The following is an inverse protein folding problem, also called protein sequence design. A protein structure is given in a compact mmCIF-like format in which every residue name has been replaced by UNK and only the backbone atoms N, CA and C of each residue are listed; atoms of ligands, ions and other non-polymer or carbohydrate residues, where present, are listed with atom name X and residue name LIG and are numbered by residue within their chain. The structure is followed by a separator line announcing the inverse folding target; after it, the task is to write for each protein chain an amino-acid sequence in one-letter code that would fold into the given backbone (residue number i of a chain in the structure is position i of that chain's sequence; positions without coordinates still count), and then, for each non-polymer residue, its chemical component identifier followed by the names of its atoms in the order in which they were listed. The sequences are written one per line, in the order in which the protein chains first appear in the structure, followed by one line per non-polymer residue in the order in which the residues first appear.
data_IF_251806972170
#
_entry.id   IF_251806972170
#
_cell.length_a   1.000
_cell.length_b   1.000
_cell.length_c   1.000
_cell.angle_alpha   90.00
_cell.angle_beta   90.00
_cell.angle_gamma   90.00
#
_symmetry.space_group_name_H-M   'P 1'
#
loop_
_entity.id
_entity.type
_entity.pdbx_description
1 polymer ?
#
# COMPACT_ATOMS: atom_id res chain seq x y z
N UNK A 1 18.39 5.89 37.44
CA UNK A 1 19.21 5.46 35.94
C UNK A 1 18.85 4.38 35.66
N UNK A 2 17.88 4.58 34.82
CA UNK A 2 17.29 2.95 34.05
C UNK A 2 18.53 2.46 32.78
N UNK A 3 19.15 1.26 33.25
CA UNK A 3 20.14 0.65 32.38
C UNK A 3 19.62 0.75 30.89
N UNK A 4 20.38 1.42 29.88
CA UNK A 4 20.04 1.66 28.20
C UNK A 4 20.23 -0.33 28.15
N UNK A 5 19.20 -0.75 27.95
CA UNK A 5 19.08 -2.43 27.81
C UNK A 5 18.67 -1.33 25.94
N UNK A 6 19.72 -1.84 25.00
CA UNK A 6 19.41 -1.75 23.47
C UNK A 6 17.69 -2.43 23.09
N UNK A 7 17.38 -1.73 22.58
CA UNK A 7 15.99 -2.40 21.92
C UNK A 7 16.17 -3.36 20.66
N UNK A 8 16.34 -4.84 20.57
CA UNK A 8 16.28 -5.52 19.58
C UNK A 8 15.56 -5.54 18.34
N UNK A 9 16.58 -5.47 17.35
CA UNK A 9 15.63 -6.08 15.86
C UNK A 9 14.33 -6.94 16.40
N UNK A 10 13.30 -6.56 15.96
CA UNK A 10 12.13 -8.32 15.66
C UNK A 10 12.40 -8.66 14.06
N UNK A 11 13.13 -9.54 14.15
CA UNK A 11 13.63 -10.08 12.62
C UNK A 11 12.95 -12.11 12.45
N UNK A 12 12.60 -12.10 11.87
CA UNK A 12 12.03 -13.41 11.69
C UNK A 12 10.61 -13.78 11.84
N UNK A 13 10.28 -15.31 11.82
CA UNK A 13 8.77 -15.22 12.75
C UNK A 13 8.80 -14.84 13.86
N UNK A 14 9.97 -15.52 15.01
CA UNK A 14 10.12 -14.87 16.17
C UNK A 14 10.09 -13.66 16.50
N UNK A 15 10.49 -12.98 15.73
CA UNK A 15 10.14 -11.39 15.85
C UNK A 15 9.03 -11.16 15.69
N UNK A 16 8.36 -10.98 15.17
CA UNK A 16 7.00 -11.27 14.22
C UNK A 16 5.97 -11.18 15.44
N UNK A 17 6.01 -12.96 16.23
CA UNK A 17 5.01 -13.16 17.11
C UNK A 17 6.03 -12.20 18.63
N UNK A 18 6.96 -12.06 18.83
CA UNK A 18 7.11 -11.39 19.64
C UNK A 18 6.76 -9.99 19.76
N UNK A 19 6.22 -9.20 18.45
CA UNK A 19 5.33 -8.33 18.72
C UNK A 19 3.81 -8.01 17.89
N UNK A 20 3.52 -9.22 18.12
CA UNK A 20 2.25 -9.53 18.11
C UNK A 20 1.74 -9.66 19.79
N UNK A 21 3.09 -10.37 20.39
CA UNK A 21 2.36 -10.59 21.83
C UNK A 21 2.59 -9.46 22.66
N UNK A 22 3.93 -8.24 22.23
CA UNK A 22 3.99 -7.20 22.98
C UNK A 22 2.51 -6.19 23.00
N UNK A 23 2.29 -6.64 21.70
CA UNK A 23 0.31 -5.82 21.01
C UNK A 23 -0.48 -6.31 22.12
N UNK A 24 -0.36 -7.49 22.53
CA UNK A 24 -1.32 -8.57 23.26
C UNK A 24 -1.74 -7.71 24.32
N UNK A 25 0.01 -7.76 25.53
CA UNK A 25 0.05 -7.34 26.75
C UNK A 25 -0.18 -5.87 27.10
N UNK A 26 0.15 -4.88 25.99
CA UNK A 26 -0.28 -3.42 26.29
C UNK A 26 -1.71 -3.41 25.72
N UNK A 27 -2.48 -4.31 24.86
CA UNK A 27 -3.76 -4.23 25.02
C UNK A 27 -4.57 -4.74 26.11
N UNK A 28 -4.18 -5.76 26.56
CA UNK A 28 -4.79 -6.10 27.87
C UNK A 28 -4.98 -5.17 28.72
N UNK A 29 -3.60 -4.22 28.94
CA UNK A 29 -3.05 -3.14 30.05
C UNK A 29 -4.11 -2.03 30.00
N UNK A 30 -4.26 -1.37 28.13
CA UNK A 30 -4.59 -0.68 28.35
C UNK A 30 -6.08 0.03 27.83
N UNK A 31 -6.59 -1.18 26.67
CA UNK A 31 -7.74 -1.39 26.36
C UNK A 31 -8.68 -2.45 26.78
N UNK A 32 -8.27 -3.50 27.67
CA UNK A 32 -9.10 -4.16 28.45
C UNK A 32 -9.57 -3.66 30.03
N UNK A 33 -8.41 -3.15 30.62
CA UNK A 33 -8.88 -1.89 31.50
C UNK A 33 -9.95 -0.77 31.31
N UNK A 34 -9.57 -0.36 30.45
CA UNK A 34 -10.52 1.26 29.26
C UNK A 34 -9.94 2.14 30.00
N UNK A 35 -8.69 2.03 29.59
CA UNK A 35 -7.55 2.85 30.34
C UNK A 35 -7.48 4.04 29.03
N UNK A 36 -7.44 3.51 27.99
CA UNK A 36 -7.28 3.88 26.10
C UNK A 36 -7.94 3.29 25.53
N UNK A 37 -8.60 4.26 24.53
CA UNK A 37 -9.66 3.76 23.07
C UNK A 37 -8.09 2.90 22.50
N UNK A 38 -9.17 1.81 21.90
CA UNK A 38 -8.23 0.90 21.07
C UNK A 38 -7.42 2.04 19.56
N UNK A 39 -8.07 2.63 19.27
CA UNK A 39 -7.30 3.90 18.24
C UNK A 39 -5.80 4.39 19.11
N UNK A 40 -6.49 4.77 20.49
CA UNK A 40 -4.89 5.47 20.45
C UNK A 40 -3.83 4.46 21.21
N UNK A 41 -4.44 3.32 21.65
CA UNK A 41 -3.54 1.94 22.21
C UNK A 41 -2.70 1.86 20.71
N UNK A 42 -3.55 1.66 19.66
CA UNK A 42 -2.54 0.76 18.18
C UNK A 42 -1.76 2.41 17.78
N UNK A 43 -1.64 3.89 17.85
CA UNK A 43 -1.10 4.73 17.90
C UNK A 43 0.28 4.54 18.80
N UNK A 44 -0.12 4.54 20.00
CA UNK A 44 0.86 4.62 21.18
C UNK A 44 1.79 3.44 20.75
N UNK A 45 1.85 2.51 20.65
CA UNK A 45 1.93 1.31 20.41
C UNK A 45 2.87 1.00 19.03
N UNK A 46 2.29 1.39 18.10
CA UNK A 46 3.16 1.78 16.60
C UNK A 46 4.02 2.24 16.99
N UNK A 47 4.34 3.56 17.22
CA UNK A 47 4.96 4.31 17.74
C UNK A 47 6.35 4.03 18.40
N UNK A 48 5.93 3.15 19.32
CA UNK A 48 7.00 2.79 20.62
C UNK A 48 7.86 1.60 19.77
N UNK A 49 7.42 0.72 18.95
CA UNK A 49 8.32 -0.04 18.13
C UNK A 49 8.76 0.16 16.98
N UNK A 50 8.78 1.30 16.72
CA UNK A 50 9.84 1.54 15.97
C UNK A 50 10.94 1.32 15.09
N UNK A 51 11.75 1.96 16.12
CA UNK A 51 12.79 2.08 16.39
C UNK A 51 13.83 0.61 17.31
N UNK A 52 14.74 0.34 16.73
CA UNK A 52 15.48 -0.52 16.88
C UNK A 52 17.34 -0.32 16.82
N UNK A 53 18.22 -1.19 17.46
CA UNK A 53 19.51 -0.05 17.75
C UNK A 53 20.26 -1.70 16.61
N UNK A 54 19.78 -2.13 16.48
CA UNK A 54 20.63 -2.83 14.90
C UNK A 54 20.63 -2.38 13.94
N UNK A 55 22.56 -2.13 13.97
CA UNK A 55 23.35 -1.08 12.66
C UNK A 55 22.84 -2.26 11.02
N UNK A 56 23.16 -3.05 11.26
CA UNK A 56 22.65 -4.13 9.80
C UNK A 56 21.58 -3.80 9.18
N UNK A 57 21.89 -3.99 7.77
CA UNK A 57 20.52 -3.55 6.84
C UNK A 57 19.64 -4.94 6.80
N UNK A 58 20.23 -6.07 7.26
CA UNK A 58 19.22 -7.20 7.46
C UNK A 58 18.78 -7.13 8.47
N UNK A 59 18.69 -7.05 9.46
CA UNK A 59 17.97 -6.40 10.44
C UNK A 59 17.46 -5.63 10.52
N UNK A 60 17.27 -4.23 9.63
CA UNK A 60 16.38 -3.12 9.69
C UNK A 60 15.31 -3.89 8.85
N UNK A 61 15.66 -4.39 7.72
CA UNK A 61 14.95 -4.48 6.82
C UNK A 61 14.25 -5.51 7.59
N UNK A 62 14.46 -6.53 7.88
CA UNK A 62 13.77 -7.87 8.80
C UNK A 62 12.77 -6.83 10.11
N UNK A 63 12.53 -6.33 10.46
CA UNK A 63 12.13 -5.43 11.56
C UNK A 63 11.13 -4.89 10.76
N UNK A 64 11.71 -4.32 10.26
CA UNK A 64 10.47 -3.13 8.85
C UNK A 64 9.69 -3.90 8.66
N UNK A 65 9.74 -4.90 7.96
CA UNK A 65 9.08 -6.14 7.13
C UNK A 65 8.01 -6.70 8.78
N UNK A 66 7.97 -7.09 9.63
CA UNK A 66 7.31 -7.50 10.80
C UNK A 66 6.65 -6.01 11.24
N UNK A 67 7.78 -4.92 11.57
CA UNK A 67 6.57 -3.91 12.33
C UNK A 67 5.25 -3.57 11.19
N UNK A 68 5.72 -2.87 9.64
CA UNK A 68 4.80 -3.04 9.04
C UNK A 68 3.55 -4.12 9.18
N UNK A 69 3.70 -5.12 9.03
CA UNK A 69 2.61 -6.52 9.40
C UNK A 69 2.06 -6.39 10.43
N UNK A 70 2.59 -6.08 11.91
CA UNK A 70 1.88 -5.36 12.94
C UNK A 70 0.86 -4.05 12.84
N UNK A 71 1.63 -3.35 12.09
CA UNK A 71 0.58 -1.86 12.18
C UNK A 71 -0.33 -1.73 11.34
N UNK A 72 -0.38 -3.11 10.13
CA UNK A 72 -1.63 -2.97 9.05
C UNK A 72 -2.90 -3.96 9.94
N UNK A 73 -2.32 -4.71 10.52
CA UNK A 73 -3.12 -5.66 11.29
C UNK A 73 -3.94 -5.03 12.53
N UNK A 74 -3.30 -4.08 13.32
CA UNK A 74 -3.88 -3.63 14.40
C UNK A 74 -4.63 -2.47 13.80
N UNK A 75 -3.93 -1.70 12.92
CA UNK A 75 -5.07 -0.62 11.86
C UNK A 75 -6.23 -1.13 11.51
N UNK A 76 -6.06 -1.68 10.34
CA UNK A 76 -6.82 -2.06 9.54
C UNK A 76 -8.01 -3.13 10.29
N UNK A 77 -7.85 -4.41 10.78
CA UNK A 77 -8.28 -5.48 11.30
C UNK A 77 -8.74 -5.59 13.06
N UNK A 78 -9.08 -4.10 13.72
CA UNK A 78 -9.29 -4.03 14.80
C UNK A 78 -10.46 -5.23 15.22
N UNK A 79 -11.69 -5.73 14.18
CA UNK A 79 -12.49 -6.92 14.73
C UNK A 79 -12.01 -7.91 14.98
N UNK A 80 -10.68 -8.70 14.06
CA UNK A 80 -9.66 -9.69 14.50
C UNK A 80 -8.94 -9.76 15.07
N UNK A 81 -8.51 -8.63 15.32
CA UNK A 81 -7.36 -8.60 16.73
C UNK A 81 -8.29 -8.69 17.75
N UNK A 82 -9.59 -7.84 17.92
CA UNK A 82 -10.41 -8.11 19.48
C UNK A 82 -10.48 -9.18 19.24
N UNK A 83 -10.98 -10.32 17.99
CA UNK A 83 -11.43 -11.61 17.93
C UNK A 83 -10.52 -12.12 18.88
N UNK A 84 -9.25 -12.66 18.79
CA UNK A 84 -8.22 -12.93 19.57
C UNK A 84 -7.70 -12.50 20.77
N UNK A 85 -7.68 -10.97 20.79
CA UNK A 85 -6.69 -10.42 21.79
C UNK A 85 -7.96 -10.59 23.50
N UNK A 86 -9.06 -10.72 23.26
CA UNK A 86 -10.20 -10.67 24.06
C UNK A 86 -10.05 -11.62 24.63
N UNK A 87 -9.32 -12.73 24.32
CA UNK A 87 -9.38 -13.71 24.96
C UNK A 87 -7.98 -13.57 26.44
N UNK A 88 -8.43 -14.72 27.50
CA UNK A 88 -7.54 -14.28 28.36
C UNK A 88 -5.71 -14.60 28.56
N UNK A 89 -5.92 -15.35 27.10
CA UNK A 89 -4.40 -15.72 27.48
C UNK A 89 -4.68 -15.96 25.81
N UNK A 90 -3.21 -15.39 25.21
CA UNK A 90 -2.66 -15.80 23.91
C UNK A 90 -1.48 -15.99 23.63
N UNK A 91 -1.59 -17.82 23.70
CA UNK A 91 -0.08 -18.74 23.25
C UNK A 91 0.17 -18.33 21.99
N UNK A 92 1.03 -19.10 21.76
CA UNK A 92 1.76 -19.32 20.13
C UNK A 92 1.01 -19.88 19.25
N UNK A 93 0.15 -20.76 19.65
CA UNK A 93 -0.71 -21.05 18.84
C UNK A 93 -2.09 -20.11 18.42
N UNK A 94 -2.48 -19.11 19.59
CA UNK A 94 -3.39 -18.10 18.91
C UNK A 94 -2.49 -17.11 18.11
N UNK A 95 -1.07 -16.66 18.56
CA UNK A 95 -0.95 -15.83 17.44
C UNK A 95 -0.87 -16.59 16.13
N UNK A 96 -0.27 -17.87 15.79
CA UNK A 96 -0.09 -18.24 14.67
C UNK A 96 -2.12 -18.47 13.57
N UNK A 97 -3.03 -18.48 14.86
CA UNK A 97 -4.23 -19.00 14.03
C UNK A 97 -4.62 -17.26 13.91
N UNK A 98 -3.98 -16.11 14.81
CA UNK A 98 -4.45 -14.35 14.05
C UNK A 98 -3.78 -14.74 13.13
N UNK A 99 -2.69 -14.78 12.74
CA UNK A 99 -1.74 -14.05 11.35
C UNK A 99 -2.15 -15.11 10.09
N UNK A 100 -2.57 -16.12 10.60
CA UNK A 100 -2.98 -17.45 9.94
C UNK A 100 -4.31 -16.75 8.91
N UNK A 101 -5.82 -16.42 9.85
CA UNK A 101 -6.66 -15.85 9.55
C UNK A 101 -6.21 -14.90 8.82
N UNK A 102 -5.58 -13.48 9.58
CA UNK A 102 -4.75 -12.31 8.57
C UNK A 102 -4.51 -12.71 7.17
N UNK A 103 -3.46 -13.72 7.19
CA UNK A 103 -2.77 -13.68 5.88
C UNK A 103 -4.10 -14.28 4.81
N UNK A 104 -4.81 -14.76 5.45
CA UNK A 104 -6.02 -15.36 4.74
C UNK A 104 -7.19 -14.35 4.12
N UNK A 105 -7.13 -13.42 4.44
CA UNK A 105 -7.94 -12.43 4.44
C UNK A 105 -7.74 -11.90 2.71
N UNK A 106 -6.65 -11.69 2.32
CA UNK A 106 -5.53 -11.59 1.32
C UNK A 106 -5.53 -12.83 -0.02
N UNK A 107 -6.25 -13.82 0.39
CA UNK A 107 -5.92 -15.55 -0.18
C UNK A 107 -7.65 -15.17 -0.81
N UNK A 108 -7.27 -15.54 -2.45
CA UNK A 108 -8.08 -15.66 -2.73
C UNK A 108 -9.21 -17.01 -2.12
N UNK A 109 -10.11 -17.16 -1.95
CA UNK A 109 -10.81 -17.74 -1.15
C UNK A 109 -10.24 -19.12 -1.63
N UNK A 110 -9.46 -20.17 -0.82
CA UNK A 110 -9.92 -21.04 -0.95
C UNK A 110 -11.67 -21.72 -0.43
N UNK A 111 -12.10 -22.31 -1.11
CA UNK A 111 -13.62 -22.89 -0.96
C UNK A 111 -13.31 -24.37 -0.94
N UNK A 112 -13.12 -24.58 0.22
CA UNK A 112 -13.42 -25.81 1.30
C UNK A 112 -14.31 -26.43 0.99
N UNK A 113 -14.64 -27.34 -0.50
CA UNK A 113 -15.40 -28.43 -0.54
C UNK A 113 -14.79 -29.68 -0.89
N UNK A 114 -14.94 -30.66 -0.03
CA UNK A 114 -14.92 -31.69 0.09
C UNK A 114 -15.17 -32.57 -0.86
N UNK A 115 -14.42 -33.22 -1.72
CA UNK A 115 -15.57 -34.34 -2.51
C UNK A 115 -14.27 -34.40 -3.87
N UNK A 116 -13.48 -35.43 -3.99
CA UNK A 116 -12.73 -36.66 -4.38
C UNK A 116 -12.84 -36.20 -6.67
N UNK A 117 -11.66 -36.62 -7.31
CA UNK A 117 -11.59 -37.08 -8.39
C UNK A 117 -10.91 -36.04 -9.56
N UNK A 118 -9.38 -37.01 -9.57
CA UNK A 118 -9.09 -37.31 -10.81
C UNK A 118 -8.44 -36.04 -12.21
N UNK A 119 -7.16 -35.92 -12.29
CA UNK A 119 -6.47 -35.77 -13.60
C UNK A 119 -6.23 -34.59 -14.26
N UNK A 120 -5.60 -34.23 -14.63
CA UNK A 120 -5.20 -33.38 -15.99
C UNK A 120 -4.40 -31.89 -15.61
N UNK A 121 -2.97 -32.35 -16.27
CA UNK A 121 -2.17 -31.31 -16.33
C UNK A 121 -2.57 -29.64 -16.96
N UNK A 122 -2.19 -28.83 -16.00
CA UNK A 122 -1.96 -27.83 -17.15
C UNK A 122 -0.84 -26.75 -16.65
N UNK A 123 0.04 -26.23 -17.21
CA UNK A 123 1.18 -25.30 -16.50
C UNK A 123 0.36 -24.36 -16.12
N UNK A 124 1.01 -23.78 -14.61
CA UNK A 124 0.69 -22.36 -13.87
C UNK A 124 1.29 -21.54 -14.54
N UNK A 125 1.13 -20.83 -15.92
CA UNK A 125 1.91 -19.18 -15.52
C UNK A 125 1.64 -18.73 -14.60
N UNK A 126 2.45 -18.38 -13.57
CA UNK A 126 2.39 -17.01 -12.18
C UNK A 126 1.58 -16.07 -12.86
N UNK A 127 0.34 -15.69 -12.51
CA UNK A 127 -0.56 -14.55 -12.15
C UNK A 127 -0.08 -14.36 -10.68
N UNK A 128 0.83 -12.92 -10.75
CA UNK A 128 0.97 -12.22 -9.60
C UNK A 128 -0.48 -11.68 -9.48
N UNK A 129 -1.27 -12.27 -8.55
CA UNK A 129 -2.50 -11.47 -8.31
C UNK A 129 -2.18 -10.60 -7.29
N UNK A 130 -1.68 -9.00 -7.50
CA UNK A 130 -1.57 -8.67 -6.58
C UNK A 130 -2.73 -8.24 -6.41
N UNK A 131 -2.87 -8.37 -4.56
CA UNK A 131 -3.82 -8.27 -3.88
C UNK A 131 -3.95 -6.36 -3.84
N UNK A 132 -5.21 -6.28 -3.98
CA UNK A 132 -5.02 -4.77 -4.98
C UNK A 132 -6.42 -4.05 -4.18
N UNK A 133 -5.94 -3.24 -3.00
CA UNK A 133 -7.15 -2.49 -2.51
C UNK A 133 -7.95 -1.53 -3.41
N UNK A 134 -8.50 -1.87 -4.14
CA UNK A 134 -9.00 -0.85 -5.11
C UNK A 134 -8.95 0.67 -4.61
N UNK A 135 -8.68 1.76 -5.52
CA UNK A 135 -8.39 3.05 -4.84
C UNK A 135 -10.12 3.63 -4.62
N UNK A 136 -10.38 4.02 -3.58
CA UNK A 136 -11.55 4.54 -3.14
C UNK A 136 -12.08 5.46 -3.70
N UNK A 137 -13.41 6.34 -4.28
CA UNK A 137 -14.01 7.32 -5.17
C UNK A 137 -13.85 8.67 -4.09
N UNK A 138 -13.24 8.94 -3.40
CA UNK A 138 -12.51 9.85 -3.10
C UNK A 138 -11.36 10.53 -3.44
N UNK A 139 -10.34 9.02 -3.23
CA UNK A 139 -8.95 9.30 -3.87
C UNK A 139 -9.30 9.33 -5.65
N UNK A 140 -9.77 8.64 -6.26
CA UNK A 140 -9.90 8.89 -7.48
C UNK A 140 -10.53 10.20 -8.03
N UNK A 141 -11.84 10.70 -7.44
CA UNK A 141 -12.32 12.15 -7.43
C UNK A 141 -11.32 13.33 -7.63
N UNK A 142 -10.53 12.71 -6.70
CA UNK A 142 -9.19 13.98 -6.32
C UNK A 142 -8.14 13.75 -7.26
N UNK A 143 -7.51 12.15 -7.68
CA UNK A 143 -7.16 12.20 -8.62
C UNK A 143 -7.35 12.56 -10.32
N UNK A 144 -8.55 12.27 -10.49
CA UNK A 144 -9.30 13.25 -11.60
C UNK A 144 -9.61 14.60 -11.77
N UNK A 145 -9.40 15.15 -10.56
CA UNK A 145 -9.14 16.98 -10.49
C UNK A 145 -7.85 17.30 -10.97
N UNK A 146 -6.85 16.45 -9.95
CA UNK A 146 -5.36 16.84 -10.26
C UNK A 146 -5.47 16.81 -11.57
N UNK A 147 -5.61 15.26 -12.53
CA UNK A 147 -4.94 15.40 -13.60
C UNK A 147 -5.67 16.28 -14.67
N UNK A 148 -7.14 16.86 -14.57
CA UNK A 148 -7.49 17.91 -15.11
C UNK A 148 -6.69 19.15 -15.07
N UNK A 149 -6.63 19.38 -13.82
CA UNK A 149 -6.26 20.87 -13.27
C UNK A 149 -4.58 21.21 -13.71
N UNK A 150 -3.96 20.33 -13.80
CA UNK A 150 -2.59 20.18 -14.66
C UNK A 150 -2.40 19.64 -16.06
N UNK A 151 -3.93 19.92 -16.39
CA UNK A 151 -3.98 19.14 -18.08
C UNK A 151 -3.06 18.04 -18.57
N UNK A 152 -2.89 16.79 -17.40
CA UNK A 152 -1.98 15.58 -18.06
C UNK A 152 -2.08 15.51 -19.07
N UNK A 153 -3.67 15.14 -19.48
CA UNK A 153 -3.94 14.58 -20.48
C UNK A 153 -4.71 15.33 -21.75
N UNK A 154 -5.12 14.90 -22.92
CA UNK A 154 -5.88 16.21 -24.28
C UNK A 154 -7.49 16.02 -23.60
N UNK A 155 -7.64 14.77 -23.23
CA UNK A 155 -8.89 14.48 -22.81
C UNK A 155 -9.23 15.00 -21.60
N UNK A 156 -10.19 15.82 -21.18
CA UNK A 156 -10.62 16.21 -19.85
C UNK A 156 -12.01 14.74 -19.21
N UNK A 157 -11.18 14.77 -17.94
CA UNK A 157 -11.79 13.34 -16.83
C UNK A 157 -12.74 13.58 -16.60
N UNK A 158 -14.12 12.80 -16.63
CA UNK A 158 -15.31 12.99 -15.82
C UNK A 158 -14.81 12.03 -14.52
N UNK A 159 -15.01 12.51 -13.20
CA UNK A 159 -15.08 11.22 -12.48
C UNK A 159 -15.84 10.57 -11.88
N UNK A 160 -16.73 10.36 -12.13
CA UNK A 160 -18.00 9.20 -12.43
C UNK A 160 -17.78 8.37 -13.24
N UNK A 161 -17.70 8.94 -14.33
CA UNK A 161 -16.80 7.48 -15.61
C UNK A 161 -16.22 6.94 -15.44
N UNK A 162 -14.87 7.86 -14.36
CA UNK A 162 -13.13 7.46 -14.11
C UNK A 162 -13.41 6.56 -12.79
N UNK A 163 -14.19 6.56 -11.92
CA UNK A 163 -14.64 5.98 -11.03
C UNK A 163 -15.29 4.27 -11.53
N UNK A 164 -16.81 4.46 -12.35
CA UNK A 164 -17.23 3.22 -12.88
C UNK A 164 -16.39 2.66 -13.84
N UNK A 165 -15.51 3.25 -14.21
CA UNK A 165 -14.76 2.29 -15.43
C UNK A 165 -13.39 1.50 -14.71
N UNK A 166 -13.12 2.64 -13.56
CA UNK A 166 -11.92 1.76 -12.53
C UNK A 166 -12.41 0.39 -11.85
N UNK A 167 -13.81 0.50 -11.36
CA UNK A 167 -14.33 -0.64 -10.50
C UNK A 167 -14.70 -1.69 -11.82
N UNK A 168 -15.29 -1.12 -13.08
CA UNK A 168 -15.64 -2.47 -14.06
C UNK A 168 -14.22 -3.19 -15.03
N UNK A 169 -13.56 -2.52 -14.56
CA UNK A 169 -11.42 -2.79 -14.95
C UNK A 169 -11.89 -2.26 -16.06
N UNK A 170 -12.73 -1.04 -16.76
CA UNK A 170 -12.62 -1.16 -18.22
C UNK A 170 -12.12 0.60 -18.73
N UNK A 171 -11.47 1.06 -18.03
CA UNK A 171 -10.61 2.36 -18.14
C UNK A 171 -10.45 2.57 -19.67
N UNK A 172 -10.67 3.43 -20.10
CA UNK A 172 -10.67 4.07 -21.30
C UNK A 172 -9.12 4.57 -21.44
N UNK A 173 -8.51 4.43 -22.95
CA UNK A 173 -7.31 5.06 -23.09
C UNK A 173 -7.48 6.45 -23.59
N UNK A 174 -6.47 7.09 -22.96
CA UNK A 174 -6.48 8.29 -23.10
C UNK A 174 -4.62 9.18 -23.42
N UNK A 175 -5.03 10.06 -24.05
CA UNK A 175 -3.32 10.88 -24.50
C UNK A 175 -2.40 11.62 -23.57
N UNK A 176 -1.72 10.96 -23.18
CA UNK A 176 -1.26 11.93 -23.00
C UNK A 176 -0.32 13.63 -23.39
N UNK A 177 -0.53 14.48 -22.18
CA UNK A 177 -0.38 16.14 -23.23
C UNK A 177 1.25 16.02 -22.84
N UNK A 178 1.94 15.79 -22.26
CA UNK A 178 3.05 15.86 -21.48
C UNK A 178 3.88 14.45 -21.18
N UNK A 179 4.19 13.37 -21.68
CA UNK A 179 4.99 12.49 -21.21
C UNK A 179 5.79 12.54 -19.82
N UNK A 180 6.54 13.56 -20.02
CA UNK A 180 7.52 13.90 -18.45
C UNK A 180 6.56 14.09 -17.18
N UNK A 181 5.98 15.18 -17.61
CA UNK A 181 4.81 15.58 -16.35
C UNK A 181 4.00 14.20 -16.15
N UNK A 182 3.41 13.98 -16.61
CA UNK A 182 2.78 12.27 -16.97
C UNK A 182 3.50 11.09 -15.91
N UNK A 183 4.63 11.00 -16.43
CA UNK A 183 5.41 9.84 -15.65
C UNK A 183 6.11 10.08 -14.52
N UNK A 184 6.43 11.61 -14.18
CA UNK A 184 6.75 12.39 -12.91
C UNK A 184 5.20 12.33 -12.16
N UNK A 185 4.72 12.63 -12.36
CA UNK A 185 3.25 12.84 -11.60
C UNK A 185 3.10 11.55 -11.19
N UNK A 186 2.48 10.39 -11.82
CA UNK A 186 2.60 8.67 -11.47
C UNK A 186 3.67 8.51 -10.56
N UNK A 187 5.44 8.92 -10.89
CA UNK A 187 5.78 8.28 -10.22
C UNK A 187 5.76 8.93 -8.47
N UNK A 188 5.56 10.28 -8.48
CA UNK A 188 5.03 11.08 -7.42
C UNK A 188 3.83 10.37 -6.46
N UNK A 189 2.80 9.58 -6.88
CA UNK A 189 1.67 9.30 -6.47
C UNK A 189 2.00 7.43 -5.86
N UNK A 190 2.82 6.84 -6.52
CA UNK A 190 3.25 5.60 -6.55
C UNK A 190 4.23 5.88 -5.45
N UNK A 191 5.13 6.63 -5.34
CA UNK A 191 6.36 7.05 -4.12
C UNK A 191 5.86 7.22 -2.82
N UNK A 192 4.34 7.65 -2.70
CA UNK A 192 3.38 8.16 -1.72
C UNK A 192 2.45 7.29 -1.37
N UNK A 193 2.20 5.91 -2.14
CA UNK A 193 1.06 5.08 -2.07
C UNK A 193 0.00 5.01 -2.37
N UNK A 194 -0.56 6.23 -2.93
CA UNK A 194 -1.97 7.05 -3.36
C UNK A 194 -2.06 5.56 -4.77
N UNK A 195 -1.04 5.41 -5.55
CA UNK A 195 -0.98 3.96 -6.45
C UNK A 195 -0.26 3.35 -6.28
N UNK A 196 -0.39 1.74 -7.23
CA UNK A 196 0.19 0.82 -7.06
C UNK A 196 2.14 1.31 -7.52
N UNK A 197 2.70 0.74 -6.85
CA UNK A 197 4.31 0.80 -7.24
C UNK A 197 4.52 0.03 -8.65
N UNK A 198 3.66 -0.91 -9.21
CA UNK A 198 4.29 -1.51 -10.63
C UNK A 198 2.92 -0.68 -11.65
N UNK A 199 2.74 0.65 -11.29
CA UNK A 199 2.04 1.41 -12.49
C UNK A 199 2.30 1.43 -13.71
N UNK A 200 3.66 1.76 -14.16
CA UNK A 200 4.52 1.24 -15.13
C UNK A 200 4.19 -0.09 -16.01
N UNK A 201 3.61 -1.03 -15.39
CA UNK A 201 3.25 -2.42 -16.12
C UNK A 201 1.96 -2.50 -16.06
N UNK A 202 1.27 -1.62 -15.31
CA UNK A 202 -0.27 -1.55 -15.56
C UNK A 202 -0.52 -0.85 -16.78
N UNK A 203 0.01 0.00 -16.75
CA UNK A 203 -0.46 1.14 -17.50
C UNK A 203 0.59 0.56 -19.47
N UNK A 204 1.30 -0.14 -19.40
CA UNK A 204 1.84 -0.72 -20.38
C UNK A 204 1.28 -2.24 -21.16
N UNK A 205 0.49 -2.89 -20.02
CA UNK A 205 -0.23 -4.03 -20.37
C UNK A 205 -1.63 -3.83 -20.49
N UNK A 206 -2.29 -2.74 -19.73
CA UNK A 206 -3.64 -2.44 -20.27
C UNK A 206 -4.02 -1.56 -21.60
N UNK A 207 -2.83 -0.93 -21.91
CA UNK A 207 -2.47 0.03 -23.19
C UNK A 207 -3.23 1.71 -23.19
N UNK A 208 -3.41 1.60 -21.44
CA UNK A 208 -3.85 3.19 -21.24
C UNK A 208 -3.63 3.93 -21.50
N UNK A 209 -2.61 4.51 -22.10
CA UNK A 209 -2.17 6.32 -22.48
C UNK A 209 -1.01 5.65 -23.80
N UNK A 210 -1.68 6.55 -24.59
CA UNK A 210 -0.97 6.90 -25.76
C UNK A 210 -0.05 8.06 -25.39
N UNK A 211 1.35 8.25 -26.08
CA UNK A 211 1.91 9.17 -26.24
C UNK A 211 1.60 10.09 -26.59
N UNK A 212 2.51 11.34 -26.39
CA UNK A 212 2.30 13.13 -26.36
C UNK A 212 1.53 13.36 -27.90
N UNK A 213 2.77 12.35 -28.61
CA UNK A 213 2.61 12.33 -30.08
C UNK A 213 1.57 11.72 -30.72
N UNK A 214 0.26 11.26 -30.33
CA UNK A 214 -0.42 10.52 -30.45
C UNK A 214 0.35 9.25 -31.48
N UNK A 215 1.11 8.71 -31.88
CA UNK A 215 1.68 7.68 -32.50
C UNK A 215 1.53 6.28 -31.38
N UNK A 216 1.68 6.22 -30.29
CA UNK A 216 2.35 4.94 -30.00
C UNK A 216 1.65 5.31 -28.57
N UNK A 217 1.31 3.99 -27.99
CA UNK A 217 1.22 3.33 -26.66
C UNK A 217 2.41 3.63 -25.79
N UNK A 218 1.87 4.17 -24.59
CA UNK A 218 3.55 4.22 -23.81
C UNK A 218 3.29 2.59 -23.04
N UNK A 219 4.73 1.79 -23.32
CA UNK A 219 5.03 0.97 -22.25
C UNK A 219 6.21 0.97 -21.55
N UNK A 220 6.87 0.03 -21.01
CA UNK A 220 7.20 0.39 -19.56
C UNK A 220 8.37 0.78 -19.65
N UNK A 221 9.27 0.49 -20.72
CA UNK A 221 10.80 0.90 -21.41
C UNK A 221 10.48 2.72 -21.69
N UNK A 222 9.89 3.15 -22.57
CA UNK A 222 9.29 4.79 -22.51
C UNK A 222 9.40 5.32 -21.21
N UNK A 223 8.39 4.53 -19.99
CA UNK A 223 8.29 6.10 -18.60
C UNK A 223 9.28 5.41 -18.13
N UNK A 224 10.21 4.30 -18.12
CA UNK A 224 11.53 3.98 -16.98
C UNK A 224 12.58 5.03 -17.59
N UNK A 225 12.91 4.89 -18.69
CA UNK A 225 13.88 5.79 -19.57
C UNK A 225 13.50 7.66 -19.44
N UNK A 226 12.57 7.67 -19.76
CA UNK A 226 11.87 9.05 -19.22
C UNK A 226 11.94 9.46 -17.85
N UNK A 227 11.88 8.58 -16.72
CA UNK A 227 12.22 8.83 -15.29
C UNK A 227 13.50 8.77 -15.22
N UNK A 228 14.76 8.07 -16.03
CA UNK A 228 16.09 8.71 -15.69
C UNK A 228 16.67 9.98 -16.07
N UNK A 229 15.80 10.04 -17.32
CA UNK A 229 16.09 11.45 -17.76
C UNK A 229 16.04 12.24 -16.84
N UNK A 230 14.68 12.46 -16.12
CA UNK A 230 14.54 13.16 -15.30
C UNK A 230 15.14 13.39 -14.32
N UNK A 231 15.88 12.34 -13.38
CA UNK A 231 16.31 12.27 -12.19
C UNK A 231 18.31 13.15 -12.67
N UNK A 232 18.45 13.39 -13.57
CA UNK A 232 19.72 13.64 -14.16
C UNK A 232 19.83 15.43 -14.61
N UNK A 233 18.31 16.14 -14.25
CA UNK A 233 17.98 17.34 -14.68
C UNK A 233 17.38 18.06 -13.36
N UNK A 234 18.37 19.44 -13.30
CA UNK A 234 17.39 20.44 -12.55
C UNK A 234 16.25 20.73 -12.18
N UNK A 235 15.08 20.69 -11.52
CA UNK A 235 13.74 21.22 -12.10
C UNK A 235 13.81 22.67 -12.25
N UNK A 236 13.17 23.27 -13.11
CA UNK A 236 12.65 24.25 -13.16
C UNK A 236 11.46 24.68 -12.46
N UNK A 237 11.08 26.49 -12.71
CA UNK A 237 10.13 27.02 -11.36
C UNK A 237 9.15 26.90 -12.35
N UNK A 238 8.52 25.99 -12.97
CA UNK A 238 7.16 25.48 -13.49
C UNK A 238 7.23 24.45 -13.41
N UNK A 239 8.05 23.25 -13.57
CA UNK A 239 8.55 22.31 -12.61
C UNK A 239 8.00 22.16 -11.40
N UNK A 240 8.51 23.22 -10.46
CA UNK A 240 8.31 23.31 -8.82
C UNK A 240 7.16 23.63 -8.93
N UNK A 241 6.30 24.76 -9.50
CA UNK A 241 5.00 24.66 -8.78
C UNK A 241 4.09 23.58 -9.68
N UNK A 242 4.27 22.67 -10.83
CA UNK A 242 3.76 21.25 -11.29
C UNK A 242 3.84 20.38 -9.68
N UNK A 243 5.16 20.48 -9.47
CA UNK A 243 5.16 19.60 -8.01
C UNK A 243 4.42 19.94 -6.90
N UNK A 244 3.99 21.14 -6.91
CA UNK A 244 3.79 21.66 -5.25
C UNK A 244 1.95 21.26 -5.26
N UNK A 245 1.98 21.50 -6.60
CA UNK A 245 0.62 21.27 -7.08
C UNK A 245 -0.28 19.59 -6.77
N UNK A 246 0.62 18.88 -6.96
CA UNK A 246 0.87 17.42 -6.78
C UNK A 246 0.82 17.21 -5.28
N UNK A 247 1.96 17.61 -4.61
CA UNK A 247 2.19 17.63 -3.40
C UNK A 247 0.77 17.96 -2.30
N UNK A 248 0.33 19.13 -2.80
CA UNK A 248 -1.04 19.53 -2.61
C UNK A 248 -2.04 18.15 -2.66
N UNK A 249 -2.45 18.07 -3.30
CA UNK A 249 -3.00 16.92 -3.83
C UNK A 249 -3.09 15.48 -3.10
N UNK A 250 -1.61 15.52 -3.27
CA UNK A 250 -1.33 13.93 -2.03
C UNK A 250 -1.86 14.40 -0.83
N UNK A 251 -1.46 15.43 -0.26
CA UNK A 251 -1.68 15.80 0.94
C UNK A 251 -3.37 15.65 1.34
N UNK A 252 -4.18 16.12 0.72
CA UNK A 252 -5.71 15.74 0.24
C UNK A 252 -6.19 14.50 0.50
N UNK A 253 -5.49 13.85 -0.23
CA UNK A 253 -6.15 12.39 -0.35
C UNK A 253 -5.50 11.60 1.43
N UNK A 254 -4.23 11.67 1.64
CA UNK A 254 -3.95 11.39 3.02
C UNK A 254 -4.15 12.08 4.05
N UNK A 255 -4.61 13.35 4.34
CA UNK A 255 -5.52 14.18 5.43
C UNK A 255 -6.75 13.54 5.64
N UNK A 256 -7.16 12.49 4.68
CA UNK A 256 -8.66 12.40 4.77
C UNK A 256 -8.93 11.30 6.02
N UNK A 257 -8.43 11.46 6.68
CA UNK A 257 -8.07 10.70 8.47
C UNK A 257 -9.31 11.86 9.32
N UNK A 258 -10.66 11.78 8.81
CA UNK A 258 -11.36 12.47 9.87
C UNK A 258 -12.99 10.78 10.02
#
# INVERSE_FOLDING_TARGET
MRGVQGTPAQTGKEGLFRLVEQAYVSYKEEVATRQKSYRRYVLDFIHSKRFHDATDAWSKNEHQKNYHTVIELLRKHERLVRKHFDHDILDENGISTLLNEYYAIDLPGTALESGCGDSGNAMQNGQESNIRLPLDRYTLDLIVQLANEVCLFKEVLNADNVVTRYATDTLQTVTSNNNTKLVLLLDKLASHDVITYNWQSVIAKKRLVISSSGKKHLNQHDMSSTLNRIKDTAPNIAEKQFLAIIDKYITLIKNREV
#
